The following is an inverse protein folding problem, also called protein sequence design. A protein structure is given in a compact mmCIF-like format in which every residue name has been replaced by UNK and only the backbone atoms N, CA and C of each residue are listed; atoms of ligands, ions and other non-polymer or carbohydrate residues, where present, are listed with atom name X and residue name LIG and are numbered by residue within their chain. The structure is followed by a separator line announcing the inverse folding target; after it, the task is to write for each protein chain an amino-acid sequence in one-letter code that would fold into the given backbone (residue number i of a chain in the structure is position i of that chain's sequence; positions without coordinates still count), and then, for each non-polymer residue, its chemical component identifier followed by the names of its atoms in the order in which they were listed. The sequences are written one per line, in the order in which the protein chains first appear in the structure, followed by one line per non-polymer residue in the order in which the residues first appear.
data_IF_745319994707
#
_entry.id   IF_745319994707
#
_cell.length_a   1.000
_cell.length_b   1.000
_cell.length_c   1.000
_cell.angle_alpha   90.00
_cell.angle_beta   90.00
_cell.angle_gamma   90.00
#
_symmetry.space_group_name_H-M   'P 1'
#
loop_
_entity.id
_entity.type
_entity.pdbx_description
1 polymer ?
#
# COMPACT_ATOMS: atom_id res chain seq x y z
N UNK A 1 21.64 12.33 22.24
CA UNK A 1 20.93 10.97 22.16
C UNK A 1 20.53 9.88 21.01
N UNK A 2 21.55 9.11 20.82
CA UNK A 2 21.38 7.92 19.24
C UNK A 2 20.39 7.64 19.66
N UNK A 3 18.56 8.03 19.18
CA UNK A 3 17.77 6.64 18.98
C UNK A 3 17.66 5.27 18.29
N UNK A 4 18.04 4.15 19.23
CA UNK A 4 17.98 2.96 18.79
C UNK A 4 17.25 2.85 17.75
N UNK A 5 17.82 2.91 16.22
CA UNK A 5 17.02 2.60 15.16
C UNK A 5 16.71 1.08 15.19
N UNK A 6 14.85 1.23 14.89
CA UNK A 6 14.36 -0.50 14.64
C UNK A 6 15.37 -0.82 13.46
N UNK A 7 15.91 -2.13 13.61
CA UNK A 7 16.62 -2.91 12.57
C UNK A 7 15.91 -2.88 11.60
N UNK A 8 14.63 -2.31 11.62
CA UNK A 8 13.13 -2.72 10.53
C UNK A 8 12.85 -0.96 9.96
N UNK A 9 13.47 -0.04 10.34
CA UNK A 9 13.24 0.79 9.68
C UNK A 9 14.17 1.45 8.84
N UNK A 10 13.44 2.12 6.97
CA UNK A 10 14.37 2.44 6.14
C UNK A 10 15.32 3.15 6.56
N UNK A 11 16.43 3.43 5.67
CA UNK A 11 17.55 3.82 5.87
C UNK A 11 17.48 5.38 5.45
N UNK A 12 17.99 6.15 6.12
CA UNK A 12 17.95 7.94 6.03
C UNK A 12 18.76 8.20 4.74
N UNK A 13 19.46 7.05 4.09
CA UNK A 13 20.17 7.40 2.83
C UNK A 13 19.40 7.95 1.30
N UNK A 14 19.87 8.22 0.90
CA UNK A 14 18.59 8.07 -0.65
C UNK A 14 19.03 6.66 -1.00
N UNK A 15 17.24 6.45 -1.19
CA UNK A 15 17.15 4.83 -2.12
C UNK A 15 17.34 5.62 -3.53
N UNK A 16 17.46 3.94 -4.19
CA UNK A 16 17.70 3.86 -5.82
C UNK A 16 15.70 3.67 -6.81
N UNK A 17 15.48 4.52 -7.56
CA UNK A 17 14.59 4.11 -7.82
C UNK A 17 14.48 2.85 -8.80
N UNK A 18 14.00 1.80 -8.44
CA UNK A 18 13.88 0.31 -9.10
C UNK A 18 12.76 -0.62 -9.46
N UNK A 19 11.67 0.06 -9.30
CA UNK A 19 10.71 0.51 -10.34
C UNK A 19 9.31 1.74 -10.82
N UNK A 20 8.99 2.43 -11.34
CA UNK A 20 8.66 3.75 -11.79
C UNK A 20 6.92 3.70 -11.50
N UNK A 21 6.22 4.82 -11.66
CA UNK A 21 4.64 4.76 -11.49
C UNK A 21 4.38 3.20 -12.21
N UNK A 22 3.47 2.21 -11.48
CA UNK A 22 2.44 1.59 -12.24
C UNK A 22 1.10 1.10 -11.57
N UNK A 23 0.39 1.18 -12.35
CA UNK A 23 -1.13 0.88 -11.85
C UNK A 23 -0.95 -0.67 -11.55
N UNK A 24 -1.57 -1.01 -10.08
CA UNK A 24 -1.53 -2.59 -9.63
C UNK A 24 -2.79 -2.79 -9.23
N UNK A 25 -3.84 -2.19 -9.17
CA UNK A 25 -5.34 -2.53 -9.34
C UNK A 25 -5.82 -1.48 -9.83
N UNK A 26 -7.31 -1.94 -10.28
CA UNK A 26 -8.68 -0.80 -10.66
C UNK A 26 -9.92 -1.75 -11.01
N UNK A 27 -10.70 -1.28 -10.86
CA UNK A 27 -12.36 -1.37 -11.46
C UNK A 27 -13.03 0.08 -11.46
N UNK A 28 -13.90 -0.06 -11.53
CA UNK A 28 -15.15 0.68 -11.73
C UNK A 28 -15.19 1.96 -10.65
N UNK A 29 -14.03 3.14 -10.80
CA UNK A 29 -14.84 4.31 -9.82
C UNK A 29 -13.19 3.79 -8.48
N UNK A 30 -12.36 2.86 -8.73
CA UNK A 30 -11.23 2.75 -7.73
C UNK A 30 -10.18 2.53 -8.62
N UNK A 31 -8.95 3.12 -8.43
CA UNK A 31 -7.47 2.91 -8.83
C UNK A 31 -6.59 2.64 -7.95
N UNK A 32 -5.04 1.71 -7.81
CA UNK A 32 -4.41 1.44 -6.93
C UNK A 32 -2.94 1.54 -7.89
N UNK A 33 -2.58 2.28 -7.61
CA UNK A 33 -0.89 2.30 -7.90
C UNK A 33 0.07 2.61 -6.96
N UNK A 34 1.40 1.93 -7.34
CA UNK A 34 2.42 2.36 -6.92
C UNK A 34 3.28 3.81 -7.72
N UNK A 35 3.30 4.47 -6.86
CA UNK A 35 4.08 6.05 -7.19
C UNK A 35 5.75 5.62 -7.71
N UNK A 36 6.12 4.44 -6.77
CA UNK A 36 7.65 3.99 -7.53
C UNK A 36 7.86 3.01 -5.91
N UNK A 37 8.93 2.56 -6.28
CA UNK A 37 9.61 1.44 -5.52
C UNK A 37 11.00 1.78 -5.37
N UNK A 38 11.57 2.30 -4.07
CA UNK A 38 13.37 2.56 -4.12
C UNK A 38 13.72 1.49 -3.45
N UNK A 39 14.80 1.10 -4.09
CA UNK A 39 15.88 0.31 -3.52
C UNK A 39 16.92 0.71 -2.34
N UNK A 40 16.98 -0.32 -1.34
CA UNK A 40 17.75 0.17 -0.25
C UNK A 40 18.97 -1.62 -0.18
N UNK A 41 20.49 -1.23 0.01
CA UNK A 41 20.71 -2.31 0.50
C UNK A 41 19.98 -3.73 1.34
N UNK A 42 19.45 -2.61 2.74
CA UNK A 42 18.78 -3.34 3.61
C UNK A 42 17.15 -3.80 2.99
N UNK A 43 16.62 -3.23 2.02
CA UNK A 43 14.65 -3.35 1.58
C UNK A 43 14.41 -2.73 0.63
N UNK A 44 13.18 -2.98 0.73
CA UNK A 44 12.77 -2.38 -0.37
C UNK A 44 11.38 -1.28 0.60
N UNK A 45 11.43 -0.04 -0.57
CA UNK A 45 10.06 1.00 0.39
C UNK A 45 9.59 1.40 -0.91
N UNK A 46 8.08 1.16 -1.01
CA UNK A 46 6.74 1.10 -1.98
C UNK A 46 5.62 2.29 -1.21
N UNK A 47 5.70 3.28 -2.34
CA UNK A 47 4.66 4.09 -2.34
C UNK A 47 3.57 3.71 -2.77
N UNK A 48 2.33 3.55 -2.53
CA UNK A 48 1.35 3.54 -2.96
C UNK A 48 0.27 4.50 -2.58
N UNK A 49 -0.31 4.61 -3.75
CA UNK A 49 -1.46 5.74 -4.04
C UNK A 49 -2.96 4.91 -4.59
N UNK A 50 -4.20 5.24 -3.46
CA UNK A 50 -4.95 5.01 -3.91
C UNK A 50 -6.07 6.10 -3.79
N UNK A 51 -6.59 5.80 -5.30
CA UNK A 51 -8.10 6.92 -5.71
C UNK A 51 -9.39 6.33 -5.91
N UNK A 52 -10.25 6.84 -5.17
CA UNK A 52 -11.71 6.27 -5.25
C UNK A 52 -12.45 7.48 -5.84
N UNK A 53 -13.72 6.93 -6.67
CA UNK A 53 -15.06 8.28 -6.94
C UNK A 53 -16.00 7.82 -7.01
N UNK A 54 -16.77 9.26 -7.23
CA UNK A 54 -18.29 8.69 -7.10
C UNK A 54 -18.59 7.64 -6.01
N UNK A 55 -19.83 6.60 -6.36
CA UNK A 55 -19.86 5.23 -5.36
C UNK A 55 -18.79 4.84 -4.56
N UNK A 56 -17.71 4.63 -5.00
CA UNK A 56 -16.92 3.98 -4.65
C UNK A 56 -15.69 4.77 -3.76
N UNK A 57 -16.13 6.48 -3.83
CA UNK A 57 -15.20 7.04 -3.17
C UNK A 57 -16.39 7.01 -1.58
N UNK A 58 -17.54 7.18 -2.05
CA UNK A 58 -18.08 6.75 -0.43
C UNK A 58 -18.27 5.64 -0.14
N UNK A 59 -18.24 4.67 -0.93
CA UNK A 59 -18.09 3.14 0.07
C UNK A 59 -16.88 3.18 0.83
N UNK A 60 -15.59 3.52 0.28
CA UNK A 60 -14.38 3.72 0.82
C UNK A 60 -14.25 4.76 2.16
N UNK A 61 -14.92 5.79 1.97
CA UNK A 61 -14.98 6.81 3.47
C UNK A 61 -15.72 6.11 4.45
N UNK A 62 -16.84 5.29 4.07
CA UNK A 62 -17.84 4.64 5.31
C UNK A 62 -16.96 3.48 5.86
N UNK A 63 -15.73 2.81 4.69
CA UNK A 63 -15.36 1.50 5.36
C UNK A 63 -14.26 1.58 5.43
N UNK A 64 -13.76 2.99 5.34
CA UNK A 64 -12.03 3.02 5.94
C UNK A 64 -12.01 2.94 7.38
N UNK A 65 -10.81 2.21 7.83
CA UNK A 65 -10.36 2.20 9.40
C UNK A 65 -9.33 3.73 9.40
N UNK A 66 -8.96 4.56 8.35
CA UNK A 66 -7.47 5.56 8.37
C UNK A 66 -8.67 6.72 9.03
N UNK A 67 -8.89 6.79 10.35
CA UNK A 67 -9.34 7.41 11.22
C UNK A 67 -9.18 8.78 11.15
N UNK A 68 -10.44 9.32 11.28
CA UNK A 68 -10.86 10.91 11.66
C UNK A 68 -11.69 10.93 12.84
N UNK A 69 -11.27 11.80 13.91
CA UNK A 69 -12.22 10.98 15.12
C UNK A 69 -13.37 10.88 15.26
N UNK A 70 -13.94 11.00 16.64
CA UNK A 70 -15.57 11.05 17.12
C UNK A 70 -16.52 11.25 16.75
N UNK A 71 -17.02 10.08 16.12
CA UNK A 71 -18.81 10.34 15.49
C UNK A 71 -19.28 8.86 16.15
N UNK A 72 -19.96 8.81 16.73
CA UNK A 72 -21.08 7.22 16.80
C UNK A 72 -20.76 6.48 16.71
N UNK A 73 -20.07 5.31 17.14
CA UNK A 73 -20.09 3.63 17.45
C UNK A 73 -21.70 3.36 17.32
N UNK A 74 -22.39 3.53 16.30
CA UNK A 74 -23.52 3.20 16.38
C UNK A 74 -24.19 1.99 15.04
N UNK A 75 -22.92 2.36 14.17
CA UNK A 75 -22.78 1.69 12.90
C UNK A 75 -21.81 0.42 13.13
N UNK A 76 -21.69 -0.53 13.85
CA UNK A 76 -20.76 -1.64 13.71
C UNK A 76 -20.30 -2.36 12.52
N UNK A 77 -20.42 -1.42 11.35
CA UNK A 77 -19.67 -1.90 10.06
C UNK A 77 -18.59 -2.55 10.36
N UNK A 78 -18.16 -3.54 9.54
CA UNK A 78 -16.92 -4.42 9.81
C UNK A 78 -16.08 -2.97 8.83
N UNK A 79 -15.54 -2.25 9.78
CA UNK A 79 -14.19 -1.01 8.58
C UNK A 79 -13.15 -2.30 8.35
N UNK A 80 -12.43 -1.87 7.02
CA UNK A 80 -11.62 -2.41 6.39
C UNK A 80 -10.53 -1.19 5.73
N UNK A 81 -9.76 -1.77 5.39
CA UNK A 81 -8.75 -1.25 4.53
C UNK A 81 -8.22 -1.72 3.35
N UNK A 82 -7.40 -1.20 2.73
CA UNK A 82 -7.03 -1.37 1.10
C UNK A 82 -5.29 -2.39 1.80
N UNK A 83 -5.69 -3.73 1.07
CA UNK A 83 -4.78 -4.79 1.58
C UNK A 83 -3.45 -4.55 0.71
N UNK A 84 -2.37 -4.44 1.26
CA UNK A 84 -1.20 -5.08 0.21
C UNK A 84 -0.01 -5.79 0.53
N UNK A 85 -0.21 -6.91 -0.11
CA UNK A 85 0.33 -8.23 0.23
C UNK A 85 1.76 -8.40 -0.94
N UNK A 86 2.69 -9.23 -0.59
CA UNK A 86 3.47 -8.95 -1.17
C UNK A 86 4.17 -10.59 -1.08
N UNK A 87 4.38 -11.77 -2.52
CA UNK A 87 4.89 -12.51 -2.36
C UNK A 87 6.29 -12.31 -2.39
N UNK A 88 7.57 -13.04 -1.71
CA UNK A 88 8.33 -12.74 -2.04
C UNK A 88 8.67 -14.34 -1.28
N UNK A 89 10.21 -15.11 -2.22
CA UNK A 89 10.82 -16.56 -1.74
C UNK A 89 9.24 -17.55 -1.64
N UNK A 90 8.50 -17.43 -2.63
CA UNK A 90 7.38 -18.34 -2.50
C UNK A 90 6.38 -18.56 -1.27
N UNK A 91 6.35 -16.78 -0.73
CA UNK A 91 5.10 -16.68 0.43
C UNK A 91 4.90 -15.45 0.34
N UNK A 92 3.49 -15.66 0.66
CA UNK A 92 2.75 -13.97 0.28
C UNK A 92 2.66 -14.15 1.74
N UNK A 93 2.89 -12.58 1.92
CA UNK A 93 2.99 -12.04 3.17
C UNK A 93 1.87 -10.59 2.98
N UNK A 94 1.07 -10.17 4.11
CA UNK A 94 0.61 -9.00 4.25
C UNK A 94 1.39 -8.03 4.94
N UNK A 95 1.61 -6.80 3.90
CA UNK A 95 2.65 -5.36 4.21
C UNK A 95 1.74 -4.57 5.43
N UNK A 96 2.20 -4.24 6.38
CA UNK A 96 1.68 -3.33 7.24
C UNK A 96 2.53 -1.64 6.71
N UNK A 97 1.28 -0.68 6.57
CA UNK A 97 1.88 0.55 6.50
C UNK A 97 2.74 1.12 7.45
N UNK A 98 3.70 1.47 7.04
CA UNK A 98 4.66 2.19 8.16
C UNK A 98 4.49 3.83 8.04
N UNK A 99 3.72 4.03 7.02
CA UNK A 99 2.96 5.40 7.28
C UNK A 99 2.16 5.91 6.19
N UNK A 100 0.73 6.56 6.98
CA UNK A 100 -0.35 6.40 5.91
C UNK A 100 -1.10 7.84 6.23
N UNK A 101 -1.66 8.32 4.98
CA UNK A 101 -1.81 9.59 4.63
C UNK A 101 -3.71 9.08 4.12
N UNK A 102 -4.58 9.60 4.33
CA UNK A 102 -6.07 10.18 3.87
C UNK A 102 -6.64 10.68 3.95
N UNK A 103 -7.64 11.00 2.71
CA UNK A 103 -8.37 12.55 2.36
C UNK A 103 -9.56 12.61 2.03
N UNK A 104 -10.89 12.48 2.27
CA UNK A 104 -11.94 12.67 1.85
C UNK A 104 -12.49 13.16 1.30
N UNK A 105 -13.45 13.64 0.45
CA UNK A 105 -14.29 15.23 0.09
C UNK A 105 -15.89 14.46 -0.56
N UNK A 106 -16.65 15.22 -1.28
CA UNK A 106 -17.76 14.90 -1.49
C UNK A 106 -17.88 13.74 -2.31
N UNK A 107 -16.89 13.62 -3.26
CA UNK A 107 -16.83 12.87 -4.62
C UNK A 107 -15.94 11.69 -4.77
N UNK A 108 -14.80 12.20 -4.07
CA UNK A 108 -13.45 12.04 -4.29
C UNK A 108 -12.72 11.36 -2.79
N UNK A 109 -11.87 9.88 -2.79
CA UNK A 109 -11.09 9.31 -1.80
C UNK A 109 -9.94 9.06 -1.94
N UNK A 110 -9.21 9.50 -1.67
CA UNK A 110 -7.72 9.29 -1.84
C UNK A 110 -7.12 8.54 -0.22
N UNK A 111 -6.14 7.93 -0.84
CA UNK A 111 -5.03 7.27 0.38
C UNK A 111 -3.72 6.88 -0.42
N UNK A 112 -2.94 7.45 0.65
CA UNK A 112 -1.58 7.16 0.79
C UNK A 112 -1.05 6.79 1.47
N UNK A 113 0.43 5.61 1.21
CA UNK A 113 0.55 4.83 2.38
C UNK A 113 2.11 4.22 1.98
N UNK A 114 2.83 4.39 2.57
CA UNK A 114 4.32 4.27 2.28
C UNK A 114 4.73 2.55 3.29
N UNK A 115 5.27 1.73 2.48
CA UNK A 115 5.51 0.30 3.03
C UNK A 115 7.32 -0.01 3.06
N UNK A 116 7.41 -0.52 4.02
CA UNK A 116 8.98 -0.88 4.03
C UNK A 116 9.01 -2.80 4.01
N UNK A 117 9.77 -3.01 3.09
CA UNK A 117 10.05 -4.47 3.50
C UNK A 117 11.61 -4.86 3.57
N UNK A 118 11.60 -5.34 4.69
CA UNK A 118 13.26 -5.79 5.38
C UNK A 118 13.07 -7.28 5.97
N UNK A 119 14.24 -8.06 5.36
CA UNK A 119 15.53 -8.38 4.75
C UNK A 119 14.42 -8.14 3.34
N UNK A 120 15.60 -7.85 2.24
CA UNK A 120 15.22 -8.58 0.80
C UNK A 120 15.70 -9.48 0.33
N UNK A 121 14.19 -9.62 -0.16
CA UNK A 121 14.24 -11.07 -1.08
C UNK A 121 15.34 -11.78 -1.69
N UNK A 122 15.48 -13.02 -1.68
CA UNK A 122 16.75 -13.79 -1.70
C UNK A 122 16.51 -14.20 -3.66
N UNK A 123 15.13 -14.77 -3.53
CA UNK A 123 14.70 -14.60 -5.34
C UNK A 123 15.11 -13.75 -6.53
N UNK A 124 15.41 -12.46 -6.03
CA UNK A 124 15.33 -11.21 -6.15
C UNK A 124 13.59 -11.15 -7.27
N UNK A 125 12.48 -11.64 -6.85
CA UNK A 125 11.55 -11.46 -7.51
C UNK A 125 10.52 -10.76 -6.19
N UNK A 126 9.40 -10.19 -7.10
CA UNK A 126 8.24 -10.00 -5.69
C UNK A 126 6.72 -9.83 -6.80
N UNK A 127 5.96 -10.12 -5.95
CA UNK A 127 4.59 -10.27 -6.62
C UNK A 127 3.76 -9.54 -5.32
N UNK A 128 3.02 -8.68 -6.29
CA UNK A 128 2.38 -7.77 -4.94
C UNK A 128 1.14 -7.69 -5.92
N UNK A 129 -0.13 -7.93 -4.64
CA UNK A 129 -1.48 -8.28 -4.61
C UNK A 129 -2.07 -7.38 -4.27
N UNK A 130 -2.85 -6.41 -4.44
CA UNK A 130 -3.83 -5.21 -3.32
C UNK A 130 -5.26 -5.82 -3.93
N UNK A 131 -6.30 -5.28 -3.13
CA UNK A 131 -7.37 -5.70 -2.81
C UNK A 131 -7.99 -4.32 -1.33
N UNK A 132 -9.55 -4.29 -2.04
CA UNK A 132 -10.46 -4.14 -0.94
C UNK A 132 -11.61 -4.11 -1.43
N UNK A 133 -12.43 -4.93 -1.22
CA UNK A 133 -13.10 -5.47 -2.14
C UNK A 133 -14.51 -4.63 -1.31
N UNK A 134 -14.61 -4.49 -0.19
CA UNK A 134 -15.24 -3.22 0.33
C UNK A 134 -15.79 -2.20 -0.25
N UNK A 135 -14.77 -1.95 -0.75
CA UNK A 135 -14.85 -0.47 -1.71
C UNK A 135 -14.58 -0.58 -3.40
N UNK A 136 -14.90 -1.92 -3.19
CA UNK A 136 -14.87 -2.36 -4.91
C UNK A 136 -14.17 -2.79 -5.88
N UNK A 137 -12.84 -2.92 -4.90
CA UNK A 137 -11.66 -3.04 -5.71
C UNK A 137 -11.18 -4.97 -5.25
N UNK A 138 -11.39 -5.80 -6.54
CA UNK A 138 -11.43 -7.02 -5.89
C UNK A 138 -9.73 -7.33 -5.42
N UNK A 139 -9.75 -8.26 -4.93
CA UNK A 139 -8.59 -8.87 -4.54
C UNK A 139 -8.35 -9.71 -5.77
N UNK A 140 -7.25 -9.34 -6.53
CA UNK A 140 -6.32 -10.23 -7.87
C UNK A 140 -4.97 -10.40 -7.77
N UNK A 141 -4.35 -11.06 -7.32
CA UNK A 141 -2.74 -11.08 -7.78
C UNK A 141 -2.47 -9.87 -8.95
N UNK A 142 -2.07 -8.98 -8.57
CA UNK A 142 -1.07 -8.00 -9.76
C UNK A 142 -0.32 -8.81 -10.44
N UNK A 143 0.03 -9.41 -11.09
CA UNK A 143 0.97 -9.88 -11.74
C UNK A 143 2.20 -9.16 -11.84
N UNK A 144 2.97 -8.58 -11.19
CA UNK A 144 3.85 -7.24 -11.41
C UNK A 144 5.16 -8.34 -11.94
N UNK A 145 5.86 -7.94 -12.99
CA UNK A 145 6.75 -8.83 -13.76
C UNK A 145 7.61 -7.58 -12.82
N UNK A 146 9.05 -8.70 -12.61
CA UNK A 146 10.24 -8.27 -12.39
C UNK A 146 10.76 -7.01 -12.34
N UNK A 147 10.95 -7.01 -10.72
CA UNK A 147 11.76 -5.78 -9.88
C UNK A 147 13.23 -6.24 -10.09
N UNK A 148 14.25 -6.63 -11.31
CA UNK A 148 15.56 -6.32 -10.87
C UNK A 148 15.79 -5.38 -10.66
N UNK A 149 16.16 -5.27 -8.87
CA UNK A 149 17.29 -4.55 -8.41
C UNK A 149 18.69 -4.77 -7.97
N UNK A 150 19.25 -4.23 -9.34
CA UNK A 150 20.49 -4.12 -8.83
C UNK A 150 20.77 -3.26 -8.17
N UNK A 151 21.16 -3.32 -6.64
CA UNK A 151 22.27 -1.98 -6.05
C UNK A 151 23.47 -2.21 -6.24
#
# INVERSE_FOLDING_TARGET
MRRRRRLDDPPESLGVVVHGPVVIGRAPGIAVGLRCIFGYPSGLLFQLVLRAWGVQAEAAARRSDYGVGYHDSSAAGRRSRCLLSVEADGRPQPLQPMREETSSGEDAFDHEATYWLSPLPQDRELALTVGWPEAGLPSRPATSRWVNWVI
#
